data_IF_464059842476
#
_entry.id   IF_464059842476
#
_cell.length_a   1.000
_cell.length_b   1.000
_cell.length_c   1.000
_cell.angle_alpha   90.00
_cell.angle_beta   90.00
_cell.angle_gamma   90.00
#
_symmetry.space_group_name_H-M   'P 1'
#
loop_
_entity.id
_entity.type
_entity.pdbx_description
1 polymer ?
#
# COMPACT_ATOMS: atom_id res chain seq x y z
N UNK A 1 -0.28 -24.04 25.42
CA UNK A 1 0.17 -22.71 25.42
C UNK A 1 1.05 -22.76 24.13
N UNK A 2 0.59 -22.25 22.87
CA UNK A 2 1.97 -21.53 21.72
C UNK A 2 2.94 -21.51 21.87
N UNK A 3 3.90 -22.40 21.92
CA UNK A 3 5.37 -21.96 22.52
C UNK A 3 6.23 -21.23 20.97
N UNK A 4 5.28 -21.89 19.97
CA UNK A 4 5.85 -21.01 18.61
C UNK A 4 4.76 -20.49 17.45
N UNK A 5 4.98 -18.81 18.20
CA UNK A 5 4.18 -17.96 17.13
C UNK A 5 4.85 -17.78 16.17
N UNK A 6 4.64 -17.44 14.88
CA UNK A 6 5.15 -16.83 13.74
C UNK A 6 5.83 -15.12 14.08
N UNK A 7 6.94 -14.52 13.65
CA UNK A 7 7.24 -13.23 13.60
C UNK A 7 6.04 -12.38 12.64
N UNK A 8 6.06 -11.49 13.65
CA UNK A 8 5.20 -10.74 12.65
C UNK A 8 5.94 -9.31 11.66
N UNK A 9 7.03 -9.50 11.42
CA UNK A 9 7.84 -8.47 10.75
C UNK A 9 8.67 -9.93 9.66
N UNK A 10 8.59 -8.96 8.62
CA UNK A 10 9.07 -10.25 7.44
C UNK A 10 10.75 -10.32 7.30
N UNK A 11 11.11 -9.57 7.70
CA UNK A 11 12.88 -9.38 8.26
C UNK A 11 12.65 -11.19 8.88
N UNK A 12 12.21 -11.03 10.04
CA UNK A 12 12.30 -12.66 11.02
C UNK A 12 11.28 -13.53 10.93
N UNK A 13 10.29 -13.31 9.91
CA UNK A 13 9.64 -14.17 9.26
C UNK A 13 10.65 -15.19 8.32
N UNK A 14 11.59 -14.38 7.38
CA UNK A 14 12.35 -14.83 6.48
C UNK A 14 13.85 -15.45 7.15
N UNK A 15 14.24 -14.59 8.54
CA UNK A 15 15.25 -15.87 9.15
C UNK A 15 14.34 -16.56 9.82
N UNK A 16 13.52 -16.89 10.21
CA UNK A 16 13.11 -18.21 10.91
C UNK A 16 12.45 -19.50 9.76
N UNK A 17 12.13 -18.94 8.58
CA UNK A 17 11.44 -19.84 7.14
C UNK A 17 13.11 -20.08 7.13
N UNK A 18 14.27 -19.85 6.85
CA UNK A 18 15.68 -20.48 6.44
C UNK A 18 16.03 -22.00 7.26
N UNK A 19 16.05 -21.93 8.91
CA UNK A 19 15.76 -22.96 9.12
C UNK A 19 15.31 -24.29 9.16
N UNK A 20 13.95 -23.31 8.55
CA UNK A 20 12.64 -24.73 8.55
C UNK A 20 12.87 -25.23 6.99
N UNK A 21 13.31 -24.39 6.28
CA UNK A 21 13.38 -24.89 4.86
C UNK A 21 14.28 -26.04 4.92
N UNK A 22 15.72 -26.09 5.66
CA UNK A 22 16.88 -26.60 6.18
C UNK A 22 16.40 -28.00 6.50
N UNK A 23 15.16 -27.73 7.68
CA UNK A 23 15.03 -29.09 8.60
C UNK A 23 14.01 -29.76 7.53
N UNK A 24 13.45 -29.34 6.79
CA UNK A 24 12.14 -29.91 5.98
C UNK A 24 13.34 -30.60 4.84
N UNK A 25 14.38 -30.24 4.31
CA UNK A 25 15.15 -30.81 3.42
C UNK A 25 15.98 -32.23 4.32
N UNK A 26 16.06 -32.22 5.40
CA UNK A 26 17.07 -33.01 5.88
C UNK A 26 15.68 -34.49 6.88
N UNK A 27 14.99 -33.61 7.28
CA UNK A 27 13.77 -34.39 8.01
C UNK A 27 12.69 -34.78 7.10
N UNK A 28 12.51 -34.05 6.06
CA UNK A 28 10.87 -33.94 5.48
C UNK A 28 10.23 -35.39 5.00
N UNK A 29 11.02 -35.80 4.75
CA UNK A 29 10.53 -37.16 3.41
C UNK A 29 9.78 -38.15 4.32
N UNK A 30 10.95 -37.79 5.89
CA UNK A 30 10.42 -39.18 7.06
C UNK A 30 9.34 -38.67 8.13
N UNK A 31 9.47 -37.67 8.50
CA UNK A 31 8.54 -37.16 9.32
C UNK A 31 7.21 -35.48 9.10
N UNK A 32 7.23 -35.49 7.54
CA UNK A 32 6.46 -34.77 7.39
C UNK A 32 5.93 -35.39 6.18
N UNK A 33 5.69 -36.84 5.50
CA UNK A 33 5.07 -37.78 4.62
C UNK A 33 3.42 -37.00 4.59
N UNK A 34 3.40 -36.52 3.24
CA UNK A 34 2.09 -36.03 2.04
C UNK A 34 1.89 -34.40 2.63
N UNK A 35 3.13 -33.80 3.04
CA UNK A 35 2.75 -32.33 3.85
C UNK A 35 3.93 -31.58 2.72
N UNK A 36 3.60 -30.40 2.96
CA UNK A 36 4.75 -29.27 2.08
C UNK A 36 6.04 -29.93 1.79
N UNK A 37 6.76 -30.31 1.15
CA UNK A 37 8.07 -30.76 0.77
C UNK A 37 8.78 -29.45 0.86
N UNK A 38 10.16 -30.20 0.81
CA UNK A 38 11.15 -28.45 1.12
C UNK A 38 11.36 -27.73 -0.46
N UNK A 39 11.29 -28.29 -1.25
CA UNK A 39 11.42 -27.69 -2.88
C UNK A 39 10.29 -26.50 -2.62
N UNK A 40 9.06 -27.14 -2.53
CA UNK A 40 7.74 -26.43 -2.60
C UNK A 40 7.82 -25.18 -1.21
N UNK A 41 8.16 -25.74 -0.05
CA UNK A 41 8.78 -24.52 0.68
C UNK A 41 9.53 -23.33 0.34
N UNK A 42 10.72 -24.06 -0.23
CA UNK A 42 11.79 -23.10 -1.07
C UNK A 42 11.45 -22.18 -1.89
N UNK A 43 10.70 -22.96 -2.82
CA UNK A 43 9.64 -21.57 -3.54
C UNK A 43 8.83 -20.73 -3.16
N UNK A 44 8.38 -20.76 -2.18
CA UNK A 44 7.52 -19.91 -1.24
C UNK A 44 8.17 -18.96 -1.07
N UNK A 45 9.18 -19.36 -0.32
CA UNK A 45 10.21 -18.49 0.13
C UNK A 45 11.13 -17.34 -0.41
N UNK A 46 11.71 -18.32 -1.67
CA UNK A 46 12.13 -17.34 -2.74
C UNK A 46 11.13 -16.33 -3.08
N UNK A 47 9.65 -16.63 -3.50
CA UNK A 47 8.95 -15.31 -4.46
C UNK A 47 8.58 -14.65 -3.50
N UNK A 48 8.49 -14.56 -2.07
CA UNK A 48 7.94 -13.52 -0.79
C UNK A 48 9.20 -12.81 -0.78
N UNK A 49 10.62 -13.35 -1.08
CA UNK A 49 11.94 -12.35 -0.94
C UNK A 49 11.87 -11.71 -2.48
N UNK A 50 11.15 -12.25 -3.27
CA UNK A 50 11.59 -11.68 -4.68
C UNK A 50 10.53 -10.60 -4.33
N UNK A 51 9.27 -10.85 -4.37
CA UNK A 51 8.35 -9.48 -4.03
C UNK A 51 8.25 -8.85 -3.14
N UNK A 52 8.86 -9.14 -1.79
CA UNK A 52 9.38 -7.57 -1.01
C UNK A 52 10.51 -6.75 -1.33
N UNK A 53 11.32 -7.78 -2.50
CA UNK A 53 12.26 -6.89 -3.53
C UNK A 53 11.59 -5.74 -4.38
N UNK A 54 10.97 -6.35 -4.97
CA UNK A 54 10.04 -5.58 -5.84
C UNK A 54 9.41 -4.50 -5.46
N UNK A 55 8.46 -4.72 -4.28
CA UNK A 55 8.05 -3.75 -3.43
C UNK A 55 9.01 -2.52 -2.95
N UNK A 56 9.67 -3.18 -2.48
CA UNK A 56 11.02 -2.09 -1.91
C UNK A 56 11.64 -1.22 -2.92
N UNK A 57 11.56 -1.56 -4.12
CA UNK A 57 12.24 -0.62 -5.41
C UNK A 57 11.43 0.37 -6.12
N UNK A 58 10.01 -0.53 -6.10
CA UNK A 58 8.64 0.54 -6.23
C UNK A 58 8.33 1.84 -5.72
N UNK A 59 8.79 1.60 -4.03
CA UNK A 59 8.66 2.33 -3.07
C UNK A 59 10.25 3.47 -3.51
N UNK A 60 10.78 3.02 -3.39
CA UNK A 60 11.39 3.68 -3.87
C UNK A 60 11.63 4.90 -5.45
N UNK A 61 10.95 4.03 -6.17
CA UNK A 61 10.79 4.55 -7.40
C UNK A 61 9.59 5.67 -7.66
N UNK A 62 8.46 5.24 -6.75
CA UNK A 62 7.42 6.46 -6.40
C UNK A 62 7.53 7.17 -5.54
N UNK A 63 8.94 7.32 -4.14
CA UNK A 63 9.59 8.64 -3.91
C UNK A 63 10.49 9.28 -4.33
N UNK A 64 11.06 9.23 -5.70
CA UNK A 64 11.72 9.37 -6.73
C UNK A 64 10.67 10.44 -7.40
N UNK A 65 9.62 9.86 -8.16
CA UNK A 65 8.94 10.26 -8.88
C UNK A 65 8.15 11.64 -8.07
N UNK A 66 7.93 11.61 -6.93
CA UNK A 66 7.07 12.62 -6.07
C UNK A 66 8.34 13.46 -5.81
N UNK A 67 9.49 13.18 -5.75
CA UNK A 67 10.99 14.49 -5.76
C UNK A 67 10.74 14.90 -6.76
N UNK A 68 10.68 14.81 -7.62
CA UNK A 68 10.86 14.94 -8.96
C UNK A 68 9.48 15.73 -9.80
N UNK A 69 8.25 15.67 -9.42
CA UNK A 69 7.20 16.26 -9.63
C UNK A 69 7.40 17.40 -8.43
N UNK A 70 7.84 17.45 -7.20
CA UNK A 70 7.88 19.17 -6.68
C UNK A 70 9.14 19.63 -6.60
N UNK A 71 9.86 19.37 -7.30
CA UNK A 71 11.14 20.27 -7.63
C UNK A 71 10.38 21.32 -8.86
N UNK A 72 10.01 20.26 -9.87
CA UNK A 72 8.97 21.23 -11.17
C UNK A 72 8.09 21.71 -10.59
N UNK A 73 7.39 21.76 -9.50
CA UNK A 73 6.26 22.39 -8.96
C UNK A 73 7.05 23.85 -8.10
N UNK A 74 8.00 23.88 -7.70
CA UNK A 74 8.95 24.87 -7.27
C UNK A 74 9.33 25.61 -8.43
N UNK A 75 9.82 24.80 -9.11
CA UNK A 75 10.44 25.72 -10.60
C UNK A 75 9.50 26.58 -11.47
N UNK A 76 8.38 26.05 -11.89
CA UNK A 76 7.01 26.82 -12.14
C UNK A 76 6.61 27.90 -11.13
N UNK A 77 6.48 27.51 -9.21
CA UNK A 77 6.01 28.80 -9.14
C UNK A 77 7.39 29.86 -9.03
N UNK A 78 8.10 29.49 -9.41
CA UNK A 78 9.19 30.62 -9.34
C UNK A 78 9.11 31.52 -10.48
N UNK A 79 8.99 30.29 -11.38
CA UNK A 79 8.92 31.16 -12.66
C UNK A 79 7.72 31.98 -12.92
N UNK A 80 6.36 31.12 -12.43
CA UNK A 80 5.10 32.14 -12.27
C UNK A 80 5.20 33.49 -12.04
N UNK A 81 6.41 33.48 -10.43
CA UNK A 81 6.71 34.78 -9.69
C UNK A 81 7.54 35.83 -10.57
N UNK A 82 8.03 35.02 -11.92
CA UNK A 82 8.83 36.52 -12.48
C UNK A 82 7.78 36.61 -13.54
N UNK A 83 7.02 35.86 -13.93
CA UNK A 83 5.97 36.02 -15.49
C UNK A 83 4.83 37.33 -14.45
N UNK A 84 4.64 37.21 -13.44
CA UNK A 84 3.98 38.61 -13.16
C UNK A 84 4.59 39.82 -12.84
N UNK A 85 5.83 39.66 -12.58
CA UNK A 85 6.63 41.08 -12.21
C UNK A 85 6.73 41.38 -13.85
N UNK A 86 7.03 40.36 -14.99
CA UNK A 86 6.75 41.09 -16.12
C UNK A 86 5.63 41.87 -16.83
N UNK A 87 3.98 40.94 -16.03
CA UNK A 87 2.97 41.26 -16.28
C UNK A 87 2.60 42.36 -15.65
N UNK A 88 3.01 42.88 -14.47
CA UNK A 88 2.69 43.69 -13.84
C UNK A 88 3.48 44.96 -14.63
N UNK A 89 4.78 44.88 -15.34
CA UNK A 89 5.60 45.70 -15.93
C UNK A 89 4.66 46.34 -17.38
N UNK A 90 4.22 45.12 -17.97
CA UNK A 90 3.60 45.83 -19.43
C UNK A 90 2.26 46.16 -19.02
N UNK A 91 1.55 46.14 -18.07
CA UNK A 91 0.14 46.25 -17.87
C UNK A 91 -0.55 46.80 -16.57
N UNK A 92 0.51 47.69 -15.48
CA UNK A 92 0.61 48.22 -14.50
C UNK A 92 0.15 47.15 -13.63
N UNK A 93 1.11 48.14 -12.36
CA UNK A 93 1.14 47.33 -10.89
C UNK A 93 -0.56 46.83 -10.45
N UNK A 94 -1.48 47.67 -11.29
CA UNK A 94 -2.68 47.53 -9.98
C UNK A 94 -3.87 46.16 -11.27
N UNK A 95 -4.24 45.45 -10.57
CA UNK A 95 -5.50 44.63 -11.36
C UNK A 95 -6.43 45.47 -12.03
N UNK A 96 -6.07 45.21 -13.40
CA UNK A 96 -7.64 45.99 -14.25
C UNK A 96 -7.84 44.56 -15.53
N UNK A 97 -8.50 45.20 -16.18
CA UNK A 97 -9.19 43.90 -17.48
C UNK A 97 -8.37 43.20 -17.98
N UNK A 98 -7.33 44.08 -18.25
CA UNK A 98 -6.24 43.57 -19.15
C UNK A 98 -5.37 42.33 -18.61
N UNK A 99 -5.43 42.40 -17.09
CA UNK A 99 -4.81 41.10 -16.50
C UNK A 99 -5.43 40.06 -16.95
N UNK A 100 -6.84 39.75 -17.50
CA UNK A 100 -7.52 38.55 -17.79
C UNK A 100 -6.96 37.72 -19.07
N UNK A 101 -6.56 38.08 -19.57
CA UNK A 101 -5.42 38.12 -21.07
C UNK A 101 -4.57 37.08 -20.50
N UNK A 102 -4.15 37.77 -19.71
CA UNK A 102 -2.64 37.13 -18.77
C UNK A 102 -3.07 35.75 -18.18
N UNK A 103 -4.27 35.56 -17.87
CA UNK A 103 -5.04 34.76 -16.92
C UNK A 103 -5.33 34.69 -15.70
N UNK A 104 -5.04 36.23 -15.46
CA UNK A 104 -5.56 36.38 -13.85
C UNK A 104 -6.77 36.69 -14.08
N UNK A 105 -7.68 35.65 -13.10
CA UNK A 105 -8.98 36.10 -13.24
C UNK A 105 -8.73 36.35 -11.49
N UNK A 106 -10.32 36.84 -11.27
CA UNK A 106 -10.82 37.45 -9.62
C UNK A 106 -10.19 38.27 -9.07
N UNK A 107 -9.99 39.31 -9.72
CA UNK A 107 -9.22 40.85 -8.96
C UNK A 107 -8.37 40.33 -8.59
N UNK A 108 -7.49 39.40 -8.76
CA UNK A 108 -6.24 39.11 -8.07
C UNK A 108 -4.87 38.78 -8.96
N UNK A 109 -4.02 39.18 -8.49
CA UNK A 109 -2.62 39.51 -9.43
C UNK A 109 -1.71 37.96 -8.47
N UNK A 110 -2.20 37.48 -7.42
CA UNK A 110 -1.38 36.42 -6.66
C UNK A 110 -0.90 35.18 -7.84
N UNK A 111 0.09 34.64 -7.34
CA UNK A 111 0.38 33.08 -8.27
C UNK A 111 -0.45 32.44 -7.29
N UNK A 112 -1.75 31.30 -7.68
CA UNK A 112 -2.10 30.20 -6.93
C UNK A 112 -1.65 29.31 -6.01
N UNK A 113 -1.66 29.04 -4.67
CA UNK A 113 -1.61 27.96 -3.85
C UNK A 113 -1.69 26.67 -4.12
N UNK A 114 -2.61 26.21 -4.76
CA UNK A 114 -2.82 24.99 -5.22
C UNK A 114 -2.30 24.65 -6.72
N UNK A 115 -1.56 23.54 -6.88
CA UNK A 115 -0.80 22.63 -7.77
C UNK A 115 -1.89 22.99 -9.01
N UNK A 116 -2.64 22.65 -9.23
CA UNK A 116 -3.72 22.85 -10.54
C UNK A 116 -4.09 24.07 -10.95
N UNK A 117 -3.88 24.87 -9.86
CA UNK A 117 -4.52 26.48 -10.34
C UNK A 117 -3.25 27.31 -11.12
N UNK A 118 -1.59 26.37 -10.46
CA UNK A 118 -0.86 27.23 -10.58
C UNK A 118 -0.40 26.64 -12.62
N UNK A 119 -0.86 25.28 -12.82
CA UNK A 119 -0.27 24.41 -13.78
C UNK A 119 -1.32 25.30 -14.91
N UNK A 120 -2.56 25.39 -14.50
CA UNK A 120 -3.10 26.25 -15.15
C UNK A 120 -2.70 27.86 -15.82
N UNK A 121 -2.35 28.57 -14.64
CA UNK A 121 -2.16 29.67 -14.65
C UNK A 121 -0.80 29.61 -15.77
N UNK A 122 -0.02 28.76 -15.62
CA UNK A 122 1.13 28.51 -16.23
C UNK A 122 0.70 28.50 -17.45
N UNK A 123 0.21 27.77 -18.23
CA UNK A 123 -0.80 27.65 -20.06
C UNK A 123 -1.32 28.96 -20.08
N UNK A 124 -1.88 29.54 -19.49
CA UNK A 124 -2.30 30.96 -20.20
C UNK A 124 -1.12 32.13 -20.06
N UNK A 125 -0.30 32.23 -19.23
CA UNK A 125 1.11 32.98 -19.18
C UNK A 125 1.82 32.32 -20.24
N UNK A 126 1.71 30.91 -20.52
CA UNK A 126 2.22 30.64 -21.70
C UNK A 126 1.85 31.31 -23.30
N UNK A 127 0.39 31.15 -23.18
CA UNK A 127 -0.23 31.32 -24.79
C UNK A 127 0.06 32.73 -24.45
N UNK A 128 -0.55 33.38 -23.39
CA UNK A 128 0.07 35.23 -23.40
C UNK A 128 0.89 35.49 -24.30
N UNK A 129 2.22 34.88 -24.00
CA UNK A 129 3.75 35.19 -24.50
C UNK A 129 3.54 34.90 -25.63
N UNK A 130 2.93 33.74 -26.00
CA UNK A 130 3.53 33.57 -27.68
C UNK A 130 2.58 34.57 -28.34
N UNK A 131 1.14 34.97 -28.04
CA UNK A 131 0.64 36.06 -28.37
C UNK A 131 1.13 37.49 -28.69
N UNK A 132 1.92 37.84 -27.65
CA UNK A 132 2.56 38.80 -27.30
C UNK A 132 3.84 38.84 -27.12
N UNK A 133 4.43 38.38 -28.03
CA UNK A 133 6.16 38.11 -27.72
C UNK A 133 7.57 39.61 -27.30
N UNK A 134 6.78 40.84 -27.81
CA UNK A 134 6.60 42.12 -27.07
C UNK A 134 7.06 42.33 -25.58
N UNK A 135 6.37 41.47 -24.90
CA UNK A 135 6.46 41.13 -23.27
C UNK A 135 7.32 40.12 -22.71
N UNK A 136 8.00 39.24 -23.78
CA UNK A 136 8.79 38.50 -23.55
C UNK A 136 10.18 39.00 -22.63
N UNK A 137 10.62 38.38 -21.66
CA UNK A 137 11.99 38.71 -20.68
C UNK A 137 13.01 37.86 -21.06
N UNK A 138 14.10 37.76 -22.15
CA UNK A 138 14.71 36.61 -22.10
C UNK A 138 15.64 36.63 -21.05
N UNK A 139 16.26 37.18 -20.93
CA UNK A 139 17.05 37.73 -19.53
C UNK A 139 16.95 36.99 -18.18
N UNK A 140 15.18 36.98 -17.67
CA UNK A 140 14.68 36.58 -16.95
C UNK A 140 14.06 35.19 -16.83
N UNK A 141 14.23 34.44 -18.33
CA UNK A 141 14.10 33.20 -18.49
C UNK A 141 12.14 33.50 -18.91
N UNK A 142 11.71 34.35 -18.79
CA UNK A 142 10.44 34.48 -19.18
C UNK A 142 10.03 34.34 -20.42
N UNK A 143 9.27 33.68 -21.06
CA UNK A 143 9.06 33.10 -22.46
C UNK A 143 8.35 32.30 -22.61
N UNK A 144 7.57 32.58 -23.61
CA UNK A 144 6.40 31.25 -24.12
C UNK A 144 6.81 29.73 -24.36
N UNK A 145 8.20 30.06 -24.85
CA UNK A 145 9.56 28.82 -24.99
C UNK A 145 9.56 28.15 -23.83
N UNK A 146 9.82 28.16 -22.84
CA UNK A 146 10.11 28.43 -21.22
C UNK A 146 9.17 27.76 -20.32
N UNK A 147 8.08 28.49 -20.51
CA UNK A 147 6.23 27.93 -20.18
C UNK A 147 6.03 26.65 -20.93
N UNK A 148 6.33 26.90 -22.13
CA UNK A 148 5.74 25.02 -22.84
C UNK A 148 6.62 24.42 -21.91
N UNK A 149 8.20 24.30 -21.93
CA UNK A 149 9.02 22.99 -21.23
C UNK A 149 8.61 23.08 -20.45
N UNK A 150 8.01 23.60 -19.23
CA UNK A 150 7.61 23.60 -17.87
C UNK A 150 6.24 22.86 -17.55
N UNK A 151 5.37 22.98 -18.30
CA UNK A 151 4.10 22.44 -18.61
C UNK A 151 4.24 21.26 -19.13
N UNK A 152 4.99 21.01 -19.69
CA UNK A 152 5.15 19.08 -20.78
C UNK A 152 6.35 19.10 -19.92
N UNK A 153 7.00 19.43 -18.76
CA UNK A 153 7.60 18.45 -17.82
C UNK A 153 6.90 18.31 -16.89
N UNK A 154 5.78 18.92 -15.72
CA UNK A 154 5.08 18.67 -14.97
C UNK A 154 3.66 17.78 -15.45
N UNK A 155 3.35 17.65 -16.38
CA UNK A 155 2.57 17.12 -16.82
C UNK A 155 3.06 15.28 -17.07
N UNK A 156 4.54 15.71 -17.54
CA UNK A 156 5.10 14.21 -17.80
C UNK A 156 5.30 13.46 -16.52
N UNK A 157 5.86 14.40 -15.42
CA UNK A 157 6.02 14.09 -14.06
C UNK A 157 4.87 13.50 -12.96
N UNK A 158 4.06 14.32 -13.56
CA UNK A 158 2.36 13.50 -12.92
C UNK A 158 2.26 12.42 -13.45
N UNK A 159 2.14 12.23 -15.04
CA UNK A 159 1.55 11.02 -15.14
C UNK A 159 2.55 9.59 -14.30
N UNK A 160 4.18 10.10 -14.89
CA UNK A 160 4.89 8.96 -13.90
C UNK A 160 4.67 8.70 -12.67
N UNK A 161 4.49 9.77 -12.01
CA UNK A 161 4.05 9.58 -10.02
C UNK A 161 2.68 8.61 -9.93
N UNK A 162 1.74 9.33 -10.87
CA UNK A 162 0.28 8.58 -10.89
C UNK A 162 1.07 6.91 -11.20
N UNK A 163 1.58 6.51 -12.29
CA UNK A 163 2.31 5.09 -12.83
C UNK A 163 2.88 4.32 -11.47
N UNK A 164 4.23 5.39 -11.38
CA UNK A 164 4.82 4.24 -10.01
C UNK A 164 4.12 4.45 -8.82
N UNK A 165 2.99 5.08 -8.53
CA UNK A 165 1.92 4.88 -7.21
C UNK A 165 1.27 3.75 -7.75
N UNK A 166 0.37 3.55 -8.97
CA UNK A 166 -0.26 1.79 -9.23
C UNK A 166 0.62 0.91 -8.73
N UNK A 167 1.80 1.02 -9.86
CA UNK A 167 2.88 0.03 -10.05
C UNK A 167 3.25 -0.59 -8.05
N UNK A 168 3.63 0.30 -7.17
CA UNK A 168 3.81 0.41 -6.25
C UNK A 168 2.54 -0.62 -5.40
N UNK A 169 1.28 -0.02 -5.48
CA UNK A 169 0.58 -0.61 -4.90
C UNK A 169 -0.13 -2.09 -5.88
N UNK A 170 0.32 -2.55 -6.91
CA UNK A 170 0.28 -3.50 -7.63
C UNK A 170 1.32 -4.57 -6.76
N UNK A 171 2.54 -4.15 -6.85
CA UNK A 171 3.45 -4.48 -6.16
C UNK A 171 3.58 -4.82 -4.37
N UNK A 172 2.78 -4.62 -3.86
CA UNK A 172 2.94 -3.95 -2.57
C UNK A 172 1.58 -5.59 -2.39
N UNK A 173 -0.15 -5.87 -3.36
CA UNK A 173 -0.28 -6.63 -3.21
C UNK A 173 0.22 -8.21 -3.52
N UNK A 174 1.15 -7.97 -4.13
CA UNK A 174 1.47 -9.24 -4.67
C UNK A 174 2.91 -9.45 -3.46
N UNK A 175 3.24 -8.97 -2.85
CA UNK A 175 3.61 -9.04 -1.38
C UNK A 175 3.29 -9.52 -0.39
N UNK A 176 2.08 -8.86 -0.81
CA UNK A 176 0.65 -9.49 0.79
C UNK A 176 0.78 -10.91 0.39
N UNK A 177 0.74 -11.45 -0.67
CA UNK A 177 -0.12 -12.81 -1.09
C UNK A 177 1.00 -13.41 -0.83
N UNK A 178 2.11 -13.35 -1.59
CA UNK A 178 3.27 -14.20 -1.21
C UNK A 178 3.78 -14.57 0.10
N UNK A 179 4.08 -13.30 1.17
CA UNK A 179 3.72 -13.26 2.50
C UNK A 179 2.57 -14.39 3.08
N UNK A 180 1.57 -13.96 2.80
CA UNK A 180 0.39 -15.00 3.21
C UNK A 180 0.76 -16.16 2.69
N UNK A 181 1.03 -16.62 2.00
CA UNK A 181 1.18 -17.69 1.25
C UNK A 181 2.32 -18.80 2.20
N UNK A 182 3.61 -17.67 2.22
CA UNK A 182 4.73 -18.17 3.51
C UNK A 182 4.35 -18.43 4.69
N UNK A 183 3.76 -17.39 5.28
CA UNK A 183 2.76 -17.82 6.36
C UNK A 183 2.34 -18.98 6.64
N UNK A 184 1.39 -20.21 5.71
CA UNK A 184 0.58 -20.55 5.83
C UNK A 184 1.31 -21.61 6.01
N UNK A 185 2.58 -21.97 5.22
CA UNK A 185 3.02 -23.05 4.71
C UNK A 185 4.08 -23.13 6.47
N UNK A 186 4.46 -22.32 6.61
CA UNK A 186 5.19 -22.05 7.98
C UNK A 186 3.78 -22.62 9.25
N UNK A 187 2.80 -22.04 9.77
CA UNK A 187 2.01 -22.32 9.95
C UNK A 187 1.67 -23.94 9.99
N UNK A 188 1.30 -24.41 8.95
CA UNK A 188 0.99 -25.95 8.96
C UNK A 188 2.24 -26.51 9.41
N UNK A 189 3.41 -26.67 8.93
CA UNK A 189 4.63 -27.05 9.59
C UNK A 189 4.20 -26.94 11.36
N UNK A 190 4.43 -26.15 11.92
CA UNK A 190 4.09 -25.54 13.47
C UNK A 190 3.29 -26.15 13.75
N UNK A 191 1.85 -26.51 13.50
CA UNK A 191 0.67 -27.35 13.49
C UNK A 191 1.00 -28.80 13.35
N UNK A 192 1.42 -29.47 12.50
CA UNK A 192 1.78 -30.82 12.28
C UNK A 192 3.28 -31.42 13.14
N UNK A 193 4.18 -30.16 13.26
CA UNK A 193 5.28 -30.80 14.33
C UNK A 193 4.71 -31.52 15.57
N UNK A 194 4.27 -31.07 16.56
CA UNK A 194 3.49 -32.11 17.08
C UNK A 194 3.38 -33.26 17.53
N UNK A 195 2.49 -33.22 16.20
CA UNK A 195 2.03 -34.88 15.85
C UNK A 195 3.10 -35.79 15.51
N UNK A 196 3.95 -35.36 15.05
CA UNK A 196 5.30 -36.35 14.82
C UNK A 196 6.29 -36.47 15.42
N UNK A 197 7.13 -35.22 16.30
CA UNK A 197 8.08 -35.23 17.47
C UNK A 197 7.54 -35.17 18.29
N UNK A 198 8.60 -35.59 19.65
CA UNK A 198 7.74 -35.71 20.85
C UNK A 198 8.32 -34.12 21.42
N UNK A 199 8.02 -33.47 22.68
CA UNK A 199 7.80 -32.39 23.14
C UNK A 199 9.44 -32.13 23.57
N UNK A 200 10.31 -33.16 23.86
CA UNK A 200 11.76 -32.26 24.26
C UNK A 200 12.67 -32.90 22.96
N UNK A 201 11.91 -33.08 22.08
CA UNK A 201 12.93 -33.72 20.41
C UNK A 201 13.82 -32.27 20.41
N UNK A 202 15.45 -32.59 20.32
CA UNK A 202 16.49 -31.70 19.57
C UNK A 202 16.01 -30.77 18.55
N UNK A 203 14.95 -31.72 17.44
CA UNK A 203 14.45 -31.37 16.09
C UNK A 203 13.69 -29.98 15.99
N UNK A 204 13.14 -29.94 17.04
CA UNK A 204 12.22 -28.44 17.43
C UNK A 204 13.41 -27.29 16.97
N UNK A 205 14.43 -27.40 17.70
CA UNK A 205 15.40 -26.64 17.39
C UNK A 205 16.52 -26.25 16.45
N UNK A 206 16.56 -27.50 15.53
CA UNK A 206 16.72 -27.73 13.97
C UNK A 206 15.74 -26.80 13.03
N UNK A 207 14.52 -27.02 13.42
CA UNK A 207 13.26 -26.01 12.36
C UNK A 207 13.83 -24.59 12.98
N UNK A 208 14.42 -24.08 13.95
CA UNK A 208 14.62 -22.76 14.53
C UNK A 208 13.11 -22.61 15.55
N UNK A 209 12.56 -23.66 15.56
CA UNK A 209 11.81 -23.69 16.87
C UNK A 209 11.86 -23.80 18.15
N UNK A 210 10.99 -23.05 19.37
CA UNK A 210 11.21 -23.25 20.76
C UNK A 210 10.70 -24.49 20.81
N UNK A 211 11.30 -26.05 22.10
CA UNK A 211 10.64 -26.85 22.17
C UNK A 211 9.64 -26.86 23.09
N UNK A 212 8.54 -27.41 23.11
CA UNK A 212 7.59 -27.27 23.50
C UNK A 212 7.18 -27.85 25.45
N UNK A 213 6.67 -27.49 26.21
CA UNK A 213 7.15 -27.20 27.57
C UNK A 213 6.45 -28.86 27.79
N UNK A 214 7.18 -29.46 28.53
CA UNK A 214 6.64 -30.97 29.00
C UNK A 214 5.07 -31.03 29.30
N UNK A 215 4.50 -30.20 30.25
CA UNK A 215 3.22 -30.25 30.91
C UNK A 215 2.38 -29.71 29.93
N UNK A 216 2.30 -29.76 28.99
CA UNK A 216 1.10 -29.21 28.46
C UNK A 216 0.16 -30.35 28.02
N UNK A 217 -1.02 -30.36 28.44
CA UNK A 217 -2.01 -31.48 27.66
C UNK A 217 -1.95 -31.44 26.46
N UNK A 218 -2.22 -33.04 26.04
CA UNK A 218 -2.18 -33.12 24.51
C UNK A 218 -3.81 -32.60 24.42
N UNK A 219 -3.71 -31.85 22.79
CA UNK A 219 -4.85 -31.74 22.53
C UNK A 219 -6.20 -32.62 22.06
N UNK A 220 -7.11 -32.89 22.97
CA UNK A 220 -8.05 -34.13 22.63
C UNK A 220 -8.80 -33.49 21.04
N UNK A 221 -8.83 -34.30 20.30
CA UNK A 221 -9.31 -34.37 19.12
C UNK A 221 -11.02 -34.06 19.93
N UNK A 222 -11.43 -33.06 18.90
CA UNK A 222 -13.11 -32.76 18.69
C UNK A 222 -13.84 -33.45 18.29
N UNK A 223 -14.01 -34.83 18.88
CA UNK A 223 -15.12 -35.62 18.88
C UNK A 223 -16.33 -34.86 19.11
N UNK A 224 -16.97 -34.60 18.49
CA UNK A 224 -18.39 -34.22 18.50
C UNK A 224 -19.38 -35.38 17.93
N UNK A 225 -19.79 -35.72 18.78
CA UNK A 225 -20.83 -36.71 18.67
C UNK A 225 -21.13 -37.99 19.63
N UNK A 226 -22.35 -38.22 20.32
CA UNK A 226 -22.78 -39.19 20.97
C UNK A 226 -23.78 -38.93 22.01
N UNK A 227 -25.04 -38.99 21.56
CA UNK A 227 -26.02 -38.52 22.46
C UNK A 227 -26.43 -39.47 23.14
N UNK A 228 -27.50 -39.53 24.28
CA UNK A 228 -28.29 -40.16 25.66
C UNK A 228 -28.36 -39.19 26.66
N UNK A 229 -29.66 -39.00 26.46
CA UNK A 229 -31.36 -39.95 26.35
C UNK A 229 -31.59 -39.56 27.77
N UNK A 230 -32.56 -39.60 28.54
CA UNK A 230 -33.16 -39.73 29.43
C UNK A 230 -34.05 -38.51 30.52
N UNK A 231 -35.00 -38.27 30.34
CA UNK A 231 -36.62 -38.12 30.50
C UNK A 231 -37.20 -37.26 31.06
N UNK A 232 -38.51 -36.54 31.40
CA UNK A 232 -39.84 -35.95 30.69
C UNK A 232 -40.73 -35.09 31.43
N UNK A 233 -41.24 -34.36 30.56
CA UNK A 233 -42.37 -33.74 31.10
C UNK A 233 -42.80 -32.49 32.19
N UNK A 234 -42.96 -31.52 31.78
CA UNK A 234 -44.11 -30.76 31.71
C UNK A 234 -44.41 -29.95 30.56
N UNK A 235 -45.25 -30.58 29.89
CA UNK A 235 -46.28 -29.09 28.86
C UNK A 235 -47.78 -28.09 29.80
N UNK A 236 -47.23 -27.27 29.41
CA UNK A 236 -48.57 -26.24 30.20
C UNK A 236 -48.75 -25.36 29.15
N UNK A 237 -49.96 -25.56 28.28
CA UNK A 237 -50.54 -24.60 26.99
C UNK A 237 -51.21 -23.70 27.50
N UNK A 238 -50.77 -21.85 27.86
CA UNK A 238 -51.68 -21.29 28.22
C UNK A 238 -51.34 -20.02 26.89
N UNK A 239 -51.95 -20.08 26.70
CA UNK A 239 -52.60 -18.86 24.84
C UNK A 239 -52.76 -17.47 25.90
N UNK A 240 -53.14 -16.58 24.66
CA UNK A 240 -52.94 -15.34 24.80
C UNK A 240 -52.09 -14.10 25.05
N UNK A 241 -52.24 -12.80 24.04
CA UNK A 241 -53.16 -12.29 22.51
C UNK A 241 -52.29 -11.03 22.34
N UNK A 242 -52.32 -10.48 21.41
CA UNK A 242 -52.30 -8.98 20.95
C UNK A 242 -50.86 -8.61 21.69
N UNK A 243 -50.44 -6.93 21.06
CA UNK A 243 -50.64 -5.93 19.63
C UNK A 243 -49.55 -5.64 19.02
N UNK A 244 -49.47 -5.79 18.11
CA UNK A 244 -49.75 -4.65 17.07
C UNK A 244 -49.28 -3.34 17.19
N UNK A 245 -48.27 -2.67 16.82
CA UNK A 245 -47.83 -1.50 16.54
C UNK A 245 -46.62 -1.13 15.46
N UNK A 246 -47.48 -1.56 14.11
CA UNK A 246 -46.57 -0.56 12.69
C UNK A 246 -47.00 0.69 13.00
N UNK A 247 -45.55 1.99 13.02
CA UNK A 247 -46.25 2.97 12.54
C UNK A 247 -45.12 3.46 11.50
N UNK A 248 -45.26 3.80 10.15
CA UNK A 248 -44.60 3.99 9.02
C UNK A 248 -44.98 5.69 8.28
N UNK A 249 -43.35 6.25 8.10
CA UNK A 249 -43.64 7.47 7.53
C UNK A 249 -44.21 8.85 7.52
N UNK A 250 -44.27 9.60 7.26
CA UNK A 250 -44.07 10.61 6.04
C UNK A 250 -44.03 12.05 6.55
N UNK A 251 -43.39 12.85 5.83
CA UNK A 251 -43.15 14.00 5.51
C UNK A 251 -41.29 14.50 5.51
#
# INVERSE_FOLDING_TARGET
>A
MAANTLPSGLGDLFSLAQPMERALARYGMWLLKGFTTAEKFGGLLAAARDTERDFSLARAEKAAAAKRFAALDEELTAWLGKARLVVMLALGSQWSESWVAAGFSHRGTNVPKRVALRMELGRRLTDFFGAHPEYEVGFAGVTAKRGRSLAKAIVAAQAEMQMTKAAATAKKRSRDAAEKKLRRAMSAIVGILPCVIGKSDPRWLEFGLKQPRPDAPPMSARYDGGVSIATPLAVDFGARSGTSGSNKAAA
#
